data_IF_156039502766
#
_entry.id   IF_156039502766
#
_cell.length_a   1.000
_cell.length_b   1.000
_cell.length_c   1.000
_cell.angle_alpha   90.00
_cell.angle_beta   90.00
_cell.angle_gamma   90.00
#
_symmetry.space_group_name_H-M   'P 1'
#
loop_
_entity.id
_entity.type
_entity.pdbx_description
1 polymer ?
#
# COMPACT_ATOMS: atom_id res chain seq x y z
N UNK A 1 19.62 -13.60 -43.11
CA UNK A 1 18.73 -12.01 -42.85
C UNK A 1 17.89 -12.74 -42.08
N UNK A 2 18.51 -13.01 -40.52
CA UNK A 2 17.68 -13.29 -39.63
C UNK A 2 17.68 -12.17 -38.70
N UNK A 3 17.24 -11.17 -38.91
CA UNK A 3 16.74 -10.30 -37.61
C UNK A 3 15.90 -10.83 -36.66
N UNK A 4 15.36 -10.32 -35.75
CA UNK A 4 14.32 -10.71 -34.52
C UNK A 4 14.92 -12.06 -33.57
N UNK A 5 15.46 -12.25 -33.00
CA UNK A 5 15.80 -12.20 -31.68
C UNK A 5 15.21 -10.44 -30.94
N UNK A 6 14.14 -10.59 -31.08
CA UNK A 6 13.45 -9.43 -30.01
C UNK A 6 13.92 -10.06 -28.58
N UNK A 7 15.10 -9.32 -27.82
CA UNK A 7 15.72 -9.75 -26.31
C UNK A 7 14.42 -9.15 -25.87
N UNK A 8 13.57 -10.77 -25.12
CA UNK A 8 12.41 -10.23 -23.92
C UNK A 8 13.51 -9.77 -22.71
N UNK A 9 14.55 -9.74 -22.07
CA UNK A 9 15.41 -9.76 -21.03
C UNK A 9 15.81 -7.75 -20.67
N UNK A 10 14.88 -6.88 -21.58
CA UNK A 10 15.28 -5.52 -21.70
C UNK A 10 13.81 -4.58 -20.68
N UNK A 11 13.03 -5.13 -20.26
CA UNK A 11 12.10 -4.04 -19.20
C UNK A 11 11.59 -4.23 -17.79
N UNK A 12 12.91 -4.25 -17.56
CA UNK A 12 13.09 -4.35 -15.83
C UNK A 12 12.33 -3.24 -15.37
N UNK A 13 11.24 -3.02 -15.31
CA UNK A 13 10.22 -1.99 -14.73
C UNK A 13 11.12 -1.08 -13.60
N UNK A 14 11.33 0.07 -14.00
CA UNK A 14 12.05 1.10 -12.75
C UNK A 14 10.89 1.69 -12.13
N UNK A 15 10.82 1.68 -10.86
CA UNK A 15 10.23 1.97 -9.85
C UNK A 15 10.03 3.27 -9.83
N UNK A 16 9.34 4.34 -9.57
CA UNK A 16 9.28 5.73 -9.09
C UNK A 16 9.69 5.53 -7.86
N UNK A 17 10.47 6.45 -6.80
CA UNK A 17 10.87 7.15 -5.64
C UNK A 17 9.40 6.70 -5.18
N UNK A 18 8.27 7.32 -5.43
CA UNK A 18 6.71 7.04 -4.51
C UNK A 18 6.62 6.07 -4.77
N UNK A 19 6.52 5.01 -5.74
CA UNK A 19 6.12 3.77 -5.44
C UNK A 19 6.56 2.80 -4.57
N UNK A 20 8.01 3.35 -4.65
CA UNK A 20 9.18 2.37 -3.51
C UNK A 20 8.19 2.76 -2.30
N UNK A 21 7.98 4.29 -1.42
CA UNK A 21 7.49 4.65 -0.50
C UNK A 21 5.96 3.98 -0.44
N UNK A 22 5.22 4.00 -1.26
CA UNK A 22 3.42 3.65 -0.66
C UNK A 22 3.52 2.33 -1.01
N UNK A 23 4.71 1.28 -1.90
CA UNK A 23 4.84 -0.22 -1.15
C UNK A 23 5.47 -0.68 0.57
N UNK A 24 6.57 0.29 0.27
CA UNK A 24 6.65 -0.07 2.03
C UNK A 24 5.31 0.24 3.02
N UNK A 25 4.99 1.56 2.86
CA UNK A 25 3.49 1.64 3.48
C UNK A 25 2.49 0.22 3.57
N UNK A 26 1.91 0.42 2.70
CA UNK A 26 1.30 -1.01 2.76
C UNK A 26 1.82 -2.25 3.07
N UNK A 27 3.34 -2.52 2.87
CA UNK A 27 3.81 -3.62 3.64
C UNK A 27 4.29 -3.50 5.32
N UNK A 28 4.36 -2.14 5.68
CA UNK A 28 4.01 -2.12 6.82
C UNK A 28 2.36 -2.30 7.34
N UNK A 29 1.28 -1.50 6.79
CA UNK A 29 0.18 -1.73 7.04
C UNK A 29 -0.16 -2.82 7.48
N UNK A 30 -0.30 -3.93 6.43
CA UNK A 30 -0.67 -5.08 6.64
C UNK A 30 -0.03 -5.84 7.73
N UNK A 31 1.01 -5.70 8.01
CA UNK A 31 2.47 -6.02 9.08
C UNK A 31 1.67 -5.57 10.43
N UNK A 32 1.06 -4.12 10.78
CA UNK A 32 0.48 -4.07 11.60
C UNK A 32 -0.81 -4.31 12.15
N UNK A 33 -1.48 -4.45 11.21
CA UNK A 33 -2.88 -5.12 10.91
C UNK A 33 -2.75 -6.71 11.66
N UNK A 34 -2.26 -7.44 11.17
CA UNK A 34 -1.64 -8.91 11.76
C UNK A 34 -1.41 -9.00 13.10
N UNK A 35 -0.16 -7.89 13.39
CA UNK A 35 0.07 -8.02 14.77
C UNK A 35 -1.18 -8.54 15.87
N UNK A 36 -0.88 -8.35 16.86
CA UNK A 36 -2.02 -9.23 18.09
C UNK A 36 -2.44 -8.04 18.59
N UNK A 37 -3.91 -7.47 19.23
CA UNK A 37 -4.51 -6.50 19.69
C UNK A 37 -3.70 -5.99 20.92
N UNK A 38 -3.06 -6.35 21.72
CA UNK A 38 -2.26 -6.21 22.98
C UNK A 38 -1.04 -5.01 22.08
N UNK A 39 -0.67 -5.07 21.17
CA UNK A 39 0.29 -4.47 20.38
C UNK A 39 0.34 -2.85 20.61
N UNK A 40 0.76 -2.03 21.07
CA UNK A 40 0.68 -0.88 21.00
C UNK A 40 0.95 -0.03 19.90
N UNK A 41 1.45 -0.41 18.64
CA UNK A 41 1.55 -0.31 16.69
C UNK A 41 -0.10 -0.60 16.65
N UNK A 42 -0.63 -1.73 16.72
CA UNK A 42 -2.08 -1.63 16.33
C UNK A 42 -2.79 -0.71 17.16
N UNK A 43 -2.83 -0.83 18.29
CA UNK A 43 -3.39 -0.24 19.19
C UNK A 43 -3.75 1.73 18.91
N UNK A 44 -2.67 2.30 18.50
CA UNK A 44 -2.18 3.77 17.72
C UNK A 44 -2.71 3.53 16.59
N UNK A 45 -2.52 2.59 15.66
CA UNK A 45 -3.18 2.95 13.92
C UNK A 45 -5.08 2.81 13.98
N UNK A 46 -5.39 1.69 15.32
CA UNK A 46 -6.39 2.05 15.24
C UNK A 46 -7.45 2.92 16.44
N UNK A 47 -6.92 3.88 16.80
CA UNK A 47 -6.79 4.61 17.82
C UNK A 47 -7.49 6.17 17.12
N UNK A 48 -9.03 6.29 17.35
CA UNK A 48 -9.73 7.13 16.74
C UNK A 48 -9.87 8.38 18.39
N UNK A 49 -8.86 9.54 17.88
CA UNK A 49 -9.07 10.31 19.00
C UNK A 49 -10.81 10.41 19.33
N UNK A 50 -11.31 11.35 20.64
CA UNK A 50 -12.29 11.54 20.96
C UNK A 50 -11.70 13.67 19.83
N UNK A 51 -12.38 13.96 19.35
CA UNK A 51 -12.35 15.04 18.69
C UNK A 51 -12.91 15.74 18.04
N UNK A 52 -12.87 17.14 18.35
CA UNK A 52 -13.86 18.40 17.46
C UNK A 52 -13.42 18.45 15.49
N UNK A 53 -14.23 17.91 15.21
CA UNK A 53 -14.01 18.07 13.50
C UNK A 53 -13.18 19.53 13.33
N UNK A 54 -11.60 19.73 12.86
CA UNK A 54 -11.40 20.94 12.44
C UNK A 54 -12.23 21.67 11.70
N UNK A 55 -12.08 22.67 12.03
CA UNK A 55 -12.85 23.73 10.71
C UNK A 55 -11.92 23.58 9.13
N UNK A 56 -12.96 23.48 8.46
CA UNK A 56 -12.26 23.51 6.66
C UNK A 56 -12.15 21.93 6.26
N UNK A 57 -11.37 21.68 4.91
CA UNK A 57 -11.05 20.43 4.86
C UNK A 57 -9.80 19.65 5.36
N UNK A 58 -10.00 18.72 5.95
CA UNK A 58 -9.24 17.37 6.66
C UNK A 58 -7.68 17.72 5.82
N UNK A 59 -6.89 17.73 6.76
CA UNK A 59 -5.50 17.23 5.96
C UNK A 59 -5.94 16.10 5.78
N UNK A 60 -4.34 16.01 4.55
CA UNK A 60 -4.32 14.84 3.89
C UNK A 60 -3.00 13.65 5.12
N UNK A 61 -4.32 12.88 6.00
CA UNK A 61 -3.23 12.07 6.87
C UNK A 61 -2.22 10.83 6.05
N UNK A 62 -1.43 10.67 7.18
CA UNK A 62 -1.24 8.79 6.67
C UNK A 62 -2.16 7.52 6.03
N UNK A 63 -3.34 7.62 7.32
CA UNK A 63 -4.10 6.53 6.62
C UNK A 63 -4.60 7.14 5.33
N UNK A 64 -5.29 8.08 5.25
CA UNK A 64 -5.51 8.84 3.84
C UNK A 64 -5.10 8.41 2.22
N UNK A 65 -3.86 8.50 2.66
CA UNK A 65 -2.63 8.07 1.39
C UNK A 65 -2.55 6.49 1.77
N UNK A 66 -2.86 5.66 2.88
CA UNK A 66 -3.00 4.21 2.61
C UNK A 66 -4.20 3.91 1.95
N UNK A 67 -5.01 4.63 1.93
CA UNK A 67 -6.45 4.15 1.44
C UNK A 67 -6.42 4.64 -0.13
N UNK A 68 -5.87 5.82 -0.41
CA UNK A 68 -5.57 6.57 -1.69
C UNK A 68 -4.83 5.07 -2.54
N UNK A 69 -3.70 4.35 -2.16
CA UNK A 69 -2.85 3.69 -2.44
C UNK A 69 -3.39 2.34 -2.80
N UNK A 70 -4.19 1.66 -1.42
CA UNK A 70 -5.07 0.64 -1.86
C UNK A 70 -6.11 0.69 -3.17
N UNK A 71 -6.87 2.06 -2.66
CA UNK A 71 -7.72 2.00 -4.51
C UNK A 71 -6.95 2.11 -5.51
N UNK A 72 -6.10 2.76 -5.73
CA UNK A 72 -4.79 2.43 -6.87
C UNK A 72 -4.70 1.38 -7.32
N UNK A 73 -4.70 0.59 -6.73
CA UNK A 73 -4.65 -1.24 -6.58
C UNK A 73 -5.47 -2.00 -6.50
N UNK A 74 -6.37 -1.37 -6.30
CA UNK A 74 -8.00 -2.53 -6.60
C UNK A 74 -7.60 -3.33 -5.31
N UNK A 75 -6.86 -3.14 -4.30
CA UNK A 75 -6.65 -3.78 -2.77
C UNK A 75 -7.98 -3.51 -1.70
N UNK A 76 -8.60 -4.31 -1.53
CA UNK A 76 -9.74 -4.83 -0.90
C UNK A 76 -9.13 -4.50 1.10
N UNK A 77 -9.80 -3.71 1.99
CA UNK A 77 -8.88 -4.09 2.97
C UNK A 77 -8.67 -5.19 3.77
N UNK A 78 -9.93 -5.84 3.83
CA UNK A 78 -9.67 -7.55 4.70
C UNK A 78 -8.55 -8.09 3.97
N UNK A 79 -8.09 -8.03 2.68
CA UNK A 79 -6.89 -8.89 1.86
C UNK A 79 -5.48 -8.88 2.77
N UNK A 80 -5.61 -7.87 3.58
CA UNK A 80 -4.44 -8.12 4.59
C UNK A 80 -4.14 -9.23 5.59
N UNK A 81 -5.30 -10.07 5.31
CA UNK A 81 -5.45 -11.10 6.20
C UNK A 81 -4.32 -11.90 5.85
N UNK A 82 -4.58 -12.31 4.29
CA UNK A 82 -3.69 -13.42 3.46
C UNK A 82 -1.93 -12.90 3.30
N UNK A 83 -0.96 -12.69 4.12
CA UNK A 83 0.23 -12.66 3.95
C UNK A 83 0.99 -12.38 2.79
N UNK A 84 0.71 -13.54 1.63
CA UNK A 84 1.20 -13.80 0.22
C UNK A 84 0.54 -13.05 -1.11
N UNK A 85 -1.06 -13.26 -0.58
CA UNK A 85 -1.81 -11.95 -1.36
C UNK A 85 -1.75 -10.57 -1.52
N UNK A 86 -1.64 -10.22 -0.10
CA UNK A 86 -1.30 -8.89 0.34
C UNK A 86 0.24 -8.47 -0.31
N UNK A 87 1.12 -9.36 -0.09
CA UNK A 87 2.40 -8.68 -1.02
C UNK A 87 2.61 -9.09 -2.10
N UNK A 88 2.12 -10.46 -3.22
CA UNK A 88 1.83 -9.56 -4.43
C UNK A 88 1.12 -8.46 -4.84
N UNK A 89 -0.20 -8.11 -4.49
CA UNK A 89 -1.00 -6.86 -4.54
C UNK A 89 0.17 -5.33 -4.36
N UNK A 90 0.70 -5.48 -2.94
CA UNK A 90 1.44 -4.57 -2.72
C UNK A 90 2.37 -4.07 -3.80
N UNK A 91 3.10 -4.87 -5.00
CA UNK A 91 3.98 -4.95 -5.34
C UNK A 91 3.75 -4.51 -7.04
N UNK A 92 2.68 -5.15 -7.22
CA UNK A 92 1.45 -4.87 -8.64
C UNK A 92 0.29 -3.50 -8.27
N UNK A 93 1.18 -2.07 -9.47
CA UNK A 93 0.00 -1.37 -8.93
C UNK A 93 -0.60 -1.38 -10.79
N UNK A 94 -2.01 -1.68 -10.47
CA UNK A 94 -3.28 -1.47 -11.98
C UNK A 94 -3.17 -0.25 -12.31
N UNK A 95 -2.18 0.57 -12.88
CA UNK A 95 -2.42 1.92 -13.67
C UNK A 95 -3.77 1.24 -14.20
N UNK A 96 -5.14 2.08 -14.37
CA UNK A 96 -5.80 2.09 -15.24
C UNK A 96 -5.24 2.28 -17.24
#
# INVERSE_FOLDING_TARGET
MLLYTFNESWFRRVHTTVERVETRQLVWYGHVKRMSDDRWPKRALEYIPPSRRRRGRPAKTWMSGIVDTMRDRAIQENEWENRKVWRAKCEMRQKP
#
